data_IF_332146997078
#
_entry.id   IF_332146997078
#
_cell.length_a   1.000
_cell.length_b   1.000
_cell.length_c   1.000
_cell.angle_alpha   90.00
_cell.angle_beta   90.00
_cell.angle_gamma   90.00
#
_symmetry.space_group_name_H-M   'P 1'
#
loop_
_entity.id
_entity.type
_entity.pdbx_description
1 polymer ?
#
# COMPACT_ATOMS: atom_id res chain seq x y z
N UNK A 1 -26.02 25.37 -14.01
CA UNK A 1 -24.25 24.88 -14.64
C UNK A 1 -23.82 24.17 -13.97
N UNK A 2 -23.30 23.13 -13.81
CA UNK A 2 -22.69 21.65 -13.50
C UNK A 2 -21.59 22.53 -14.39
N UNK A 3 -20.21 22.27 -13.43
CA UNK A 3 -18.64 21.99 -13.88
C UNK A 3 -18.61 20.17 -14.58
N UNK A 4 -18.82 20.37 -15.73
CA UNK A 4 -18.01 19.09 -15.90
C UNK A 4 -15.97 18.86 -15.67
N UNK A 5 -16.72 18.61 -14.31
CA UNK A 5 -14.78 18.31 -14.26
C UNK A 5 -13.98 16.99 -15.08
N UNK A 6 -13.39 17.94 -16.01
CA UNK A 6 -12.67 17.01 -16.75
C UNK A 6 -11.86 16.12 -15.88
N UNK A 7 -12.18 14.47 -16.09
CA UNK A 7 -11.07 13.32 -15.48
C UNK A 7 -10.58 13.12 -16.66
N UNK A 8 -9.62 13.77 -16.95
CA UNK A 8 -8.98 13.43 -18.03
C UNK A 8 -8.30 12.30 -17.65
N UNK A 9 -7.89 11.42 -18.07
CA UNK A 9 -7.08 10.35 -17.50
C UNK A 9 -5.43 10.37 -17.56
N UNK A 10 -4.68 10.12 -16.75
CA UNK A 10 -3.34 10.23 -17.32
C UNK A 10 -2.85 10.12 -19.10
N UNK A 11 -3.20 8.98 -19.39
CA UNK A 11 -2.88 9.06 -21.07
C UNK A 11 -3.47 10.44 -21.99
N UNK A 12 -4.39 11.18 -21.64
CA UNK A 12 -5.06 12.19 -22.24
C UNK A 12 -4.14 13.78 -21.56
N UNK A 13 -3.75 13.18 -20.71
CA UNK A 13 -3.25 14.30 -20.12
C UNK A 13 -1.16 14.23 -20.80
N UNK A 14 -0.87 13.21 -21.28
CA UNK A 14 -0.05 12.80 -21.65
C UNK A 14 0.10 13.23 -23.42
N UNK A 15 -0.87 12.99 -23.88
CA UNK A 15 -1.45 13.45 -25.49
C UNK A 15 -1.43 14.88 -25.69
N UNK A 16 -1.98 15.73 -24.38
CA UNK A 16 -2.10 17.13 -24.33
C UNK A 16 -0.36 17.44 -24.61
N UNK A 17 0.12 17.27 -23.63
CA UNK A 17 1.31 17.68 -23.11
C UNK A 17 2.36 17.33 -24.16
N UNK A 18 2.19 16.82 -25.17
CA UNK A 18 2.74 15.86 -26.32
C UNK A 18 2.94 17.04 -27.64
N UNK A 19 1.47 17.32 -27.92
CA UNK A 19 0.87 18.08 -28.74
C UNK A 19 1.39 19.58 -28.35
N UNK A 20 1.53 19.97 -27.20
CA UNK A 20 1.85 20.85 -26.86
C UNK A 20 3.17 21.19 -26.94
N UNK A 21 4.45 20.43 -26.55
CA UNK A 21 5.68 20.66 -26.58
C UNK A 21 6.05 20.71 -28.08
N UNK A 22 5.14 19.80 -29.18
CA UNK A 22 5.82 19.84 -30.52
C UNK A 22 5.17 20.68 -31.06
N UNK A 23 4.06 21.79 -30.92
CA UNK A 23 3.91 23.19 -31.13
C UNK A 23 5.11 24.09 -30.54
N UNK A 24 5.66 24.04 -29.54
CA UNK A 24 6.74 24.76 -29.07
C UNK A 24 7.85 24.43 -29.76
N UNK A 25 8.44 23.10 -30.27
CA UNK A 25 9.43 22.78 -30.77
C UNK A 25 9.23 23.46 -32.34
N UNK A 26 8.17 23.11 -32.84
CA UNK A 26 7.98 23.40 -33.88
C UNK A 26 7.99 25.13 -34.19
N UNK A 27 7.86 25.96 -33.28
CA UNK A 27 7.97 27.34 -32.88
C UNK A 27 9.60 27.49 -32.92
N UNK A 28 10.23 26.97 -31.97
CA UNK A 28 11.70 27.28 -31.72
C UNK A 28 12.45 26.91 -32.70
N UNK A 29 11.88 25.83 -33.63
CA UNK A 29 12.52 25.41 -34.88
C UNK A 29 13.25 26.35 -35.61
N UNK A 30 12.43 27.61 -35.84
CA UNK A 30 12.30 28.86 -36.89
C UNK A 30 12.89 29.99 -36.18
N UNK A 31 13.43 29.88 -35.08
CA UNK A 31 13.93 31.18 -34.00
C UNK A 31 15.07 31.00 -33.59
N UNK A 32 15.96 29.17 -33.62
CA UNK A 32 17.45 28.96 -32.69
C UNK A 32 18.07 28.18 -33.63
N UNK A 33 19.06 28.44 -34.01
CA UNK A 33 20.35 27.63 -34.49
C UNK A 33 19.99 26.36 -34.77
N UNK A 34 20.64 25.26 -35.74
CA UNK A 34 20.08 24.09 -35.77
C UNK A 34 20.85 23.11 -34.83
N UNK A 35 22.40 23.52 -34.22
CA UNK A 35 23.10 23.11 -33.31
C UNK A 35 22.35 22.87 -31.79
N UNK A 36 21.51 24.00 -31.78
CA UNK A 36 21.12 24.32 -29.90
C UNK A 36 19.90 23.83 -30.16
N UNK A 37 19.16 23.99 -31.72
CA UNK A 37 17.39 23.10 -31.71
C UNK A 37 18.09 21.15 -31.59
N UNK A 38 18.96 20.96 -32.12
CA UNK A 38 19.27 19.34 -31.98
C UNK A 38 19.61 19.27 -30.37
N UNK A 39 20.09 19.67 -29.53
CA UNK A 39 20.41 19.83 -28.10
C UNK A 39 18.44 19.34 -27.36
N UNK A 40 17.96 20.50 -28.09
CA UNK A 40 16.61 20.84 -27.20
C UNK A 40 16.38 19.36 -27.61
N UNK A 41 16.44 19.02 -28.46
CA UNK A 41 15.38 17.52 -28.87
C UNK A 41 15.98 16.21 -28.22
N UNK A 42 17.22 16.59 -28.12
CA UNK A 42 17.47 15.86 -27.30
C UNK A 42 17.34 15.02 -25.93
N UNK A 43 17.49 17.05 -25.22
CA UNK A 43 16.71 16.55 -24.04
C UNK A 43 15.47 16.51 -23.82
N UNK A 44 14.69 16.98 -24.98
CA UNK A 44 13.11 16.27 -24.68
C UNK A 44 12.83 14.91 -24.83
N UNK A 45 13.97 14.31 -26.04
CA UNK A 45 13.48 12.58 -25.81
C UNK A 45 14.39 12.11 -24.69
N UNK A 46 14.95 12.41 -24.34
CA UNK A 46 15.42 12.25 -22.54
C UNK A 46 14.11 12.19 -21.59
N UNK A 47 13.68 13.11 -21.41
CA UNK A 47 12.54 13.65 -20.55
C UNK A 47 11.02 12.77 -21.17
N UNK A 48 10.69 12.82 -22.36
CA UNK A 48 10.05 11.68 -22.88
C UNK A 48 9.80 10.31 -22.82
N UNK A 49 11.09 9.90 -22.89
CA UNK A 49 11.58 8.32 -22.49
C UNK A 49 11.38 8.08 -20.79
N UNK A 50 11.90 9.14 -20.06
CA UNK A 50 11.46 8.88 -18.70
C UNK A 50 9.86 8.72 -18.39
N UNK A 51 9.28 9.91 -19.00
CA UNK A 51 7.89 9.98 -18.83
C UNK A 51 7.01 9.14 -19.31
N UNK A 52 7.72 8.30 -20.39
CA UNK A 52 6.60 7.29 -20.95
C UNK A 52 6.76 5.45 -20.47
N UNK A 53 8.18 5.63 -19.61
CA UNK A 53 9.03 4.61 -18.77
C UNK A 53 7.74 4.39 -17.60
N UNK A 54 7.97 5.64 -16.74
CA UNK A 54 7.13 5.82 -15.47
C UNK A 54 5.23 5.99 -15.55
N UNK A 55 5.05 6.11 -16.65
CA UNK A 55 3.46 6.19 -17.17
C UNK A 55 2.94 4.67 -16.78
N UNK A 56 1.29 4.81 -16.81
CA UNK A 56 0.78 3.47 -16.70
C UNK A 56 -0.31 3.89 -18.50
N UNK A 57 0.02 3.57 -19.57
CA UNK A 57 -0.25 4.19 -20.37
C UNK A 57 -1.25 3.07 -21.32
N UNK A 58 -2.90 3.06 -21.68
CA UNK A 58 -3.42 1.63 -22.75
C UNK A 58 -2.88 1.46 -23.58
N UNK A 59 -3.65 0.60 -24.32
CA UNK A 59 -2.61 0.39 -25.62
C UNK A 59 -3.48 1.06 -26.39
N UNK A 60 -4.42 1.41 -26.52
CA UNK A 60 -5.52 2.68 -27.42
C UNK A 60 -4.29 4.15 -27.11
N UNK A 61 -4.03 4.39 -26.00
CA UNK A 61 -3.54 5.88 -25.77
C UNK A 61 -2.25 5.84 -25.72
N UNK A 62 -1.56 4.25 -26.08
CA UNK A 62 -0.18 3.79 -26.64
C UNK A 62 0.08 4.24 -28.07
N UNK A 63 -0.82 3.83 -28.85
CA UNK A 63 -1.18 3.83 -30.13
C UNK A 63 -1.22 5.15 -30.71
N UNK A 64 -1.78 6.22 -30.03
CA UNK A 64 -2.47 7.75 -30.53
C UNK A 64 -1.19 8.52 -30.00
N UNK A 65 -0.38 7.90 -28.88
CA UNK A 65 1.07 8.50 -28.26
C UNK A 65 1.99 8.30 -29.78
N UNK A 66 2.09 7.05 -30.27
CA UNK A 66 3.04 6.47 -31.46
C UNK A 66 2.62 6.95 -32.66
N UNK A 67 1.50 7.81 -33.16
CA UNK A 67 1.24 8.74 -34.15
C UNK A 67 1.47 10.12 -33.86
N UNK A 68 0.95 10.37 -32.95
CA UNK A 68 1.56 11.95 -32.53
C UNK A 68 3.37 12.01 -32.58
N UNK A 69 4.21 10.94 -31.87
CA UNK A 69 5.42 10.76 -32.09
C UNK A 69 6.30 10.82 -33.79
N UNK A 70 5.16 10.33 -34.67
CA UNK A 70 5.76 10.16 -35.91
C UNK A 70 5.26 11.67 -36.37
N UNK A 71 4.83 12.87 -35.93
CA UNK A 71 4.17 13.91 -36.58
C UNK A 71 4.98 14.95 -36.08
N UNK A 72 5.60 14.63 -35.21
CA UNK A 72 6.38 15.67 -34.39
C UNK A 72 8.01 15.97 -35.24
N UNK A 73 8.84 17.00 -34.42
CA UNK A 73 10.01 17.57 -35.59
C UNK A 73 10.92 17.13 -34.95
N UNK A 74 10.97 15.42 -35.20
CA UNK A 74 11.91 14.81 -34.55
C UNK A 74 12.87 13.90 -35.44
N UNK A 75 14.13 13.66 -34.99
CA UNK A 75 14.83 13.26 -36.23
C UNK A 75 14.72 11.61 -35.80
N UNK A 76 15.18 10.82 -36.68
CA UNK A 76 15.07 9.19 -37.28
C UNK A 76 15.65 8.30 -36.01
N UNK A 77 16.87 8.98 -35.34
CA UNK A 77 17.39 9.10 -34.42
C UNK A 77 16.88 9.02 -32.67
N UNK A 78 16.34 9.83 -33.09
CA UNK A 78 15.18 10.14 -32.29
C UNK A 78 13.72 8.92 -31.83
N UNK A 79 13.09 9.13 -32.83
CA UNK A 79 11.71 8.13 -32.93
C UNK A 79 11.93 6.71 -33.12
N UNK A 80 13.41 6.48 -33.22
CA UNK A 80 13.96 4.86 -32.90
C UNK A 80 13.87 4.86 -31.30
N UNK A 81 14.32 5.58 -30.57
CA UNK A 81 14.54 5.73 -29.05
C UNK A 81 13.01 5.95 -28.32
N UNK A 82 12.14 6.80 -28.78
CA UNK A 82 10.95 6.90 -28.21
C UNK A 82 10.29 5.94 -28.55
N UNK A 83 10.20 4.99 -30.24
CA UNK A 83 9.62 3.84 -30.20
C UNK A 83 9.78 2.72 -29.47
N UNK A 84 11.08 2.69 -29.19
CA UNK A 84 11.79 1.20 -28.56
C UNK A 84 11.05 1.74 -27.13
N UNK A 85 11.00 2.77 -26.40
CA UNK A 85 10.86 2.94 -25.26
C UNK A 85 9.19 2.33 -25.16
N UNK A 86 8.57 3.09 -26.07
CA UNK A 86 7.21 2.44 -26.32
C UNK A 86 6.73 1.22 -26.04
N UNK A 87 7.14 1.06 -26.96
CA UNK A 87 6.96 -0.62 -27.29
C UNK A 87 7.74 -1.76 -25.67
N UNK A 88 8.71 -1.10 -25.35
CA UNK A 88 9.08 -1.96 -24.13
C UNK A 88 7.74 -1.96 -22.86
N UNK A 89 7.24 -1.00 -23.20
CA UNK A 89 6.34 -0.13 -21.79
C UNK A 89 5.24 -1.21 -22.28
N UNK A 90 4.87 -1.39 -23.98
CA UNK A 90 3.41 -2.16 -24.07
C UNK A 90 3.99 -3.41 -23.78
N UNK A 91 4.79 -4.06 -24.14
CA UNK A 91 5.17 -5.62 -23.53
C UNK A 91 4.99 -6.14 -22.15
N UNK A 92 5.27 -4.90 -21.18
CA UNK A 92 5.19 -5.00 -20.29
C UNK A 92 3.93 -4.99 -19.41
N UNK A 93 3.07 -4.56 -20.60
CA UNK A 93 1.50 -4.17 -20.23
C UNK A 93 0.75 -5.63 -20.53
N UNK A 94 1.28 -6.19 -21.67
CA UNK A 94 0.75 -7.12 -23.10
C UNK A 94 1.24 -8.72 -22.01
N UNK A 95 2.15 -8.74 -21.32
CA UNK A 95 2.71 -9.44 -20.39
C UNK A 95 1.11 -10.21 -19.22
N UNK A 96 0.42 -9.35 -18.83
CA UNK A 96 -0.51 -9.60 -18.09
C UNK A 96 -0.25 -9.01 -16.79
N UNK A 97 0.72 -8.42 -16.74
CA UNK A 97 1.75 -8.13 -15.37
C UNK A 97 1.42 -6.87 -14.63
N UNK A 98 0.75 -5.48 -15.40
CA UNK A 98 0.44 -4.30 -14.89
C UNK A 98 -1.01 -4.23 -13.60
N UNK A 99 -0.84 -5.43 -13.29
CA UNK A 99 -1.36 -4.80 -11.69
C UNK A 99 -0.15 -3.83 -10.91
N UNK A 100 -0.20 -2.96 -11.65
CA UNK A 100 0.67 -1.85 -10.50
C UNK A 100 2.40 -2.37 -9.93
N UNK A 101 2.89 -3.06 -11.06
CA UNK A 101 4.24 -3.37 -10.21
C UNK A 101 3.84 -3.05 -8.63
N UNK A 102 4.23 -3.81 -7.44
CA UNK A 102 3.95 -3.46 -6.04
C UNK A 102 4.99 -3.28 -5.87
N UNK A 103 5.26 -1.66 -5.06
CA UNK A 103 6.59 -1.24 -4.76
C UNK A 103 6.35 -2.44 -3.82
N UNK A 104 7.98 -2.52 -4.08
CA UNK A 104 8.36 -3.88 -3.02
C UNK A 104 8.74 -2.91 -1.66
N UNK A 105 8.78 -4.25 -0.42
CA UNK A 105 8.52 -3.75 0.81
C UNK A 105 9.64 -4.14 1.32
N UNK A 106 10.21 -2.98 2.05
CA UNK A 106 11.28 -2.58 2.50
C UNK A 106 11.83 -2.83 3.97
N UNK A 107 12.77 -3.42 3.92
CA UNK A 107 13.88 -4.63 5.16
C UNK A 107 14.63 -3.60 6.14
N UNK A 108 14.56 -3.33 7.27
CA UNK A 108 15.55 -3.02 8.05
C UNK A 108 14.96 -3.86 9.51
N UNK A 109 17.01 -4.16 9.52
CA UNK A 109 17.38 -4.80 10.68
C UNK A 109 17.26 -4.43 11.89
N UNK A 110 18.29 -3.31 11.83
CA UNK A 110 18.64 -2.46 13.23
C UNK A 110 18.07 -1.34 13.09
N UNK A 111 16.48 -1.14 13.62
CA UNK A 111 16.16 0.82 13.44
C UNK A 111 17.01 1.32 14.51
N UNK A 112 17.38 0.97 15.91
CA UNK A 112 18.16 1.50 16.55
C UNK A 112 19.62 2.10 16.58
N UNK A 113 20.19 1.89 15.41
CA UNK A 113 21.48 2.72 14.66
C UNK A 113 20.82 3.43 14.29
N UNK A 114 19.55 4.42 13.72
CA UNK A 114 19.07 5.24 13.30
C UNK A 114 18.28 6.32 13.97
N UNK A 115 18.47 5.86 15.20
CA UNK A 115 17.76 7.00 16.47
C UNK A 115 18.79 7.88 16.67
N UNK A 116 18.74 8.90 17.18
CA UNK A 116 19.76 10.06 17.45
C UNK A 116 19.43 10.30 19.34
N UNK A 117 20.03 10.93 19.79
CA UNK A 117 19.96 10.91 21.24
C UNK A 117 18.49 12.00 21.61
N UNK A 118 18.53 12.73 20.71
CA UNK A 118 17.04 13.53 20.83
C UNK A 118 15.64 12.82 20.59
N UNK A 119 15.47 11.65 19.92
CA UNK A 119 14.89 10.53 19.67
C UNK A 119 14.49 9.89 20.61
N UNK A 120 15.96 9.51 21.43
CA UNK A 120 15.81 8.31 22.71
C UNK A 120 15.00 9.39 23.74
N UNK A 121 15.75 10.68 23.87
CA UNK A 121 14.99 11.19 25.04
C UNK A 121 13.11 11.34 24.74
N UNK A 122 13.01 11.34 23.56
CA UNK A 122 11.66 11.93 23.46
C UNK A 122 10.52 10.29 23.92
N UNK A 123 11.25 9.09 23.06
CA UNK A 123 11.47 8.03 23.76
C UNK A 123 10.90 7.68 24.99
N UNK A 124 11.74 7.94 25.69
CA UNK A 124 11.97 7.94 27.27
C UNK A 124 10.97 8.69 28.20
N UNK A 125 10.15 9.97 27.90
CA UNK A 125 9.76 11.02 28.51
C UNK A 125 8.35 10.56 28.62
N UNK A 126 8.38 10.37 30.64
CA UNK A 126 7.21 9.87 30.76
C UNK A 126 5.54 10.94 30.62
N UNK A 127 6.08 11.91 30.05
CA UNK A 127 5.17 13.33 30.20
C UNK A 127 4.58 13.44 28.61
N UNK A 128 5.74 12.45 27.38
CA UNK A 128 4.77 12.42 26.03
C UNK A 128 4.10 11.00 25.88
N UNK A 129 3.05 12.22 25.47
CA UNK A 129 1.82 10.88 25.18
C UNK A 129 2.05 10.11 23.77
N UNK A 130 2.00 8.71 24.13
CA UNK A 130 2.83 7.69 22.94
C UNK A 130 2.32 8.19 21.64
N UNK A 131 1.24 8.95 21.45
CA UNK A 131 0.62 9.03 19.65
C UNK A 131 2.01 10.13 19.60
N UNK A 132 2.24 10.90 20.39
CA UNK A 132 3.53 11.62 19.71
C UNK A 132 5.00 10.99 19.76
N UNK A 133 4.87 10.11 20.49
CA UNK A 133 6.19 9.55 20.15
C UNK A 133 6.21 8.51 19.35
N UNK A 134 5.16 7.91 18.54
CA UNK A 134 4.53 7.34 17.25
C UNK A 134 5.31 8.15 16.21
N UNK A 135 4.47 9.35 16.51
CA UNK A 135 4.83 10.26 15.15
C UNK A 135 6.33 10.84 15.19
N UNK A 136 6.93 10.56 16.04
CA UNK A 136 8.60 10.88 15.94
C UNK A 136 9.33 9.80 15.33
N UNK A 137 8.83 8.57 15.40
CA UNK A 137 9.12 7.38 15.07
C UNK A 137 8.74 7.37 13.40
N UNK A 138 7.23 7.68 13.43
CA UNK A 138 7.18 7.90 11.97
C UNK A 138 7.75 9.34 11.02
N UNK A 139 7.75 9.88 11.52
CA UNK A 139 8.81 11.63 10.73
C UNK A 139 10.33 11.08 10.66
N UNK A 140 10.76 10.05 11.64
CA UNK A 140 12.31 9.25 11.43
C UNK A 140 12.11 8.51 9.92
N UNK A 141 10.85 7.64 9.77
CA UNK A 141 10.89 6.37 8.87
C UNK A 141 10.73 7.22 7.45
N UNK A 142 10.17 8.47 7.51
CA UNK A 142 9.93 9.66 6.33
C UNK A 142 11.17 10.37 6.00
N UNK A 143 11.91 10.83 6.79
CA UNK A 143 13.21 10.86 6.58
C UNK A 143 14.32 10.26 5.80
N UNK A 144 14.15 8.91 6.82
CA UNK A 144 14.86 8.01 5.88
C UNK A 144 14.66 7.43 4.46
N UNK A 145 12.96 7.45 4.46
CA UNK A 145 12.75 6.98 3.20
C UNK A 145 11.88 5.88 3.15
N UNK A 146 11.88 5.06 3.91
CA UNK A 146 10.99 4.46 4.87
C UNK A 146 9.22 3.97 4.69
N UNK A 147 9.36 4.03 3.69
CA UNK A 147 7.72 4.11 3.47
C UNK A 147 6.69 2.63 3.42
N UNK A 148 7.45 1.68 3.26
CA UNK A 148 7.16 0.36 2.87
C UNK A 148 7.59 -0.86 3.63
N UNK A 149 7.42 -0.30 4.81
CA UNK A 149 8.11 -1.13 6.21
C UNK A 149 7.63 -2.54 5.48
N UNK A 150 8.17 -3.83 5.61
CA UNK A 150 7.48 -4.94 5.87
C UNK A 150 7.32 -5.50 7.77
N UNK A 151 6.22 -6.15 7.89
CA UNK A 151 5.93 -6.61 9.28
C UNK A 151 6.69 -6.89 10.44
N UNK A 152 8.36 -7.55 9.41
CA UNK A 152 9.11 -7.83 10.55
C UNK A 152 9.80 -6.18 11.05
N UNK A 153 10.18 -5.55 9.85
CA UNK A 153 10.65 -3.63 9.85
C UNK A 153 9.76 -3.34 10.82
N UNK A 154 8.51 -3.74 10.67
CA UNK A 154 7.79 -2.66 12.00
C UNK A 154 7.87 -3.32 13.33
N UNK A 155 7.81 -4.35 13.43
CA UNK A 155 7.92 -4.87 14.63
C UNK A 155 9.11 -4.68 15.42
N UNK A 156 10.67 -4.03 14.36
CA UNK A 156 11.78 -4.01 14.91
C UNK A 156 11.62 -2.23 15.68
N UNK A 157 10.94 -1.85 14.35
CA UNK A 157 11.06 -0.37 15.01
C UNK A 157 10.14 0.18 16.27
N UNK A 158 9.07 -0.33 16.51
CA UNK A 158 7.99 -0.61 17.74
C UNK A 158 9.24 -1.02 18.58
N UNK A 159 9.79 -2.09 18.63
CA UNK A 159 10.62 -2.84 19.44
C UNK A 159 11.70 -1.81 20.01
N UNK A 160 12.69 -1.21 19.10
CA UNK A 160 13.69 -0.70 19.71
C UNK A 160 12.77 0.72 19.98
N UNK A 161 11.60 1.33 20.24
CA UNK A 161 11.44 2.23 20.91
C UNK A 161 10.71 1.67 22.31
N UNK A 162 10.05 0.73 22.18
CA UNK A 162 10.23 0.45 23.75
C UNK A 162 11.61 0.31 24.38
N UNK A 163 12.78 -0.51 23.95
CA UNK A 163 14.08 -0.48 24.48
C UNK A 163 14.36 0.92 24.86
N UNK A 164 13.82 2.32 24.00
CA UNK A 164 14.12 3.36 24.51
C UNK A 164 13.03 4.02 25.10
N UNK A 165 12.52 2.97 25.90
CA UNK A 165 12.18 3.72 27.46
C UNK A 165 10.14 3.86 26.95
N UNK A 166 10.07 3.53 25.83
CA UNK A 166 8.67 3.72 25.62
C UNK A 166 7.59 2.57 26.02
N UNK A 167 6.80 3.35 27.34
CA UNK A 167 6.30 2.26 28.21
C UNK A 167 4.83 2.07 27.02
N UNK A 168 4.49 0.78 26.74
CA UNK A 168 3.51 0.28 26.35
C UNK A 168 3.01 -1.16 27.24
N UNK A 169 1.82 -1.43 26.77
CA UNK A 169 1.10 -2.58 27.85
C UNK A 169 1.35 -3.96 26.86
N UNK A 170 0.95 -4.64 27.28
CA UNK A 170 1.33 -6.27 26.52
C UNK A 170 0.07 -6.53 25.26
N UNK A 171 0.27 -7.41 24.35
CA UNK A 171 -0.65 -8.28 23.88
C UNK A 171 -1.27 -7.08 22.83
N UNK A 172 -2.81 -6.54 23.39
CA UNK A 172 -3.55 -5.75 22.61
C UNK A 172 -3.18 -4.32 23.09
N UNK A 173 -2.49 -4.00 24.11
CA UNK A 173 -1.54 -2.84 23.82
C UNK A 173 -0.98 -1.93 22.57
N UNK A 174 0.13 -2.72 22.81
CA UNK A 174 0.95 -3.37 21.79
C UNK A 174 0.55 -3.55 20.12
N UNK A 175 -0.63 -4.33 20.05
CA UNK A 175 -1.13 -4.16 18.67
C UNK A 175 -1.78 -2.81 18.07
N UNK A 176 -2.38 -1.93 19.19
CA UNK A 176 -2.86 -0.84 18.86
C UNK A 176 -1.68 0.52 18.50
N UNK A 177 -0.73 0.25 19.14
CA UNK A 177 0.88 1.08 18.68
C UNK A 177 0.87 0.82 17.29
N UNK A 178 1.41 -0.70 17.06
CA UNK A 178 1.78 -1.22 15.84
C UNK A 178 0.90 -0.65 14.50
N UNK A 179 -0.30 -0.41 14.99
CA UNK A 179 -1.66 -0.24 13.78
C UNK A 179 -1.88 1.49 13.97
N UNK A 180 -1.71 2.32 15.06
CA UNK A 180 -1.43 3.41 14.94
C UNK A 180 0.07 4.18 14.28
N UNK A 181 1.00 3.40 14.28
CA UNK A 181 1.91 3.48 13.53
C UNK A 181 2.05 3.55 12.01
N UNK A 182 1.18 2.34 11.68
CA UNK A 182 1.09 2.17 10.10
C UNK A 182 0.12 3.16 10.01
N UNK A 183 -1.05 3.46 10.32
CA UNK A 183 -1.78 4.76 9.72
C UNK A 183 -1.41 5.65 9.65
N UNK A 184 -0.50 6.27 10.63
CA UNK A 184 0.41 7.90 10.39
C UNK A 184 1.57 7.41 9.59
N UNK A 185 2.25 6.49 9.01
CA UNK A 185 3.19 6.16 8.13
C UNK A 185 1.95 6.28 6.97
N UNK A 186 1.40 5.63 6.87
CA UNK A 186 0.40 5.33 5.63
C UNK A 186 -0.50 7.02 5.49
N UNK A 187 -0.15 7.70 6.42
CA UNK A 187 -1.12 9.21 5.72
C UNK A 187 -0.21 9.95 5.62
N UNK A 188 1.07 10.18 6.27
CA UNK A 188 2.40 11.26 5.40
C UNK A 188 2.51 10.48 4.23
N UNK A 189 2.99 9.18 4.28
CA UNK A 189 3.51 9.21 2.55
C UNK A 189 2.41 8.81 1.63
N UNK A 190 1.29 9.60 1.54
CA UNK A 190 0.33 9.35 0.61
C UNK A 190 0.54 10.14 -0.26
N UNK A 191 0.82 11.70 0.01
CA UNK A 191 1.34 12.87 -0.57
C UNK A 191 2.52 13.53 -0.80
N UNK A 192 3.55 12.13 -0.66
CA UNK A 192 4.94 12.63 -1.25
C UNK A 192 5.21 11.96 -2.51
N UNK A 193 5.84 12.64 -2.94
CA UNK A 193 6.65 12.35 -4.44
C UNK A 193 7.23 10.67 -4.28
N UNK A 194 6.96 9.80 -5.51
CA UNK A 194 7.19 8.42 -5.03
C UNK A 194 8.85 8.32 -5.80
N UNK A 195 9.68 8.78 -4.71
CA UNK A 195 11.06 8.43 -5.03
C UNK A 195 11.44 7.24 -5.34
N UNK A 196 12.55 6.99 -5.73
CA UNK A 196 13.13 5.83 -5.68
C UNK A 196 13.72 5.33 -4.13
N UNK A 197 12.83 4.24 -3.66
CA UNK A 197 13.73 3.93 -2.36
C UNK A 197 14.20 2.87 -1.80
N UNK A 198 15.36 2.76 -1.18
CA UNK A 198 16.20 1.68 -0.74
C UNK A 198 15.66 0.49 -0.48
N UNK A 199 15.39 -0.51 -0.50
CA UNK A 199 14.65 -2.25 -0.82
C UNK A 199 15.15 -2.52 0.97
N UNK A 200 16.43 -2.88 0.62
CA UNK A 200 17.48 -2.83 1.77
C UNK A 200 18.31 -1.79 2.43
N UNK A 201 18.04 -1.65 4.18
CA UNK A 201 18.41 -0.53 4.62
C UNK A 201 20.06 -0.89 5.42
N UNK A 202 20.94 -1.17 4.93
CA UNK A 202 22.01 -1.09 5.41
C UNK A 202 22.12 -1.24 7.22
N UNK A 203 22.97 -2.49 7.75
CA UNK A 203 23.20 -2.22 9.69
C UNK A 203 23.92 -1.22 9.73
N UNK A 204 24.34 -0.44 9.29
CA UNK A 204 25.07 1.14 9.60
C UNK A 204 24.60 1.94 8.97
N UNK A 205 24.41 3.10 9.59
CA UNK A 205 23.43 4.40 9.22
C UNK A 205 24.84 4.83 8.27
N UNK A 206 26.05 4.69 8.65
CA UNK A 206 27.51 5.34 7.60
C UNK A 206 27.46 4.56 6.35
N UNK A 207 26.78 3.59 6.25
CA UNK A 207 26.51 2.87 4.64
C UNK A 207 25.22 3.70 3.59
N UNK A 208 24.44 4.44 4.34
CA UNK A 208 23.41 5.10 4.36
C UNK A 208 24.12 6.46 2.20
N UNK A 209 23.92 6.59 1.32
CA UNK A 209 23.09 7.44 0.29
C UNK A 209 23.84 8.81 1.12
N UNK A 210 24.40 9.63 0.59
CA UNK A 210 25.35 11.31 1.55
C UNK A 210 23.43 11.96 1.48
N UNK A 211 22.69 11.91 0.42
CA UNK A 211 21.49 12.61 0.42
C UNK A 211 20.43 12.32 1.38
N UNK A 212 20.67 10.81 1.62
CA UNK A 212 19.81 10.58 3.19
C UNK A 212 20.57 10.50 4.02
N UNK A 213 21.50 9.94 4.36
CA UNK A 213 22.22 10.58 5.44
C UNK A 213 22.06 11.88 6.36
N UNK A 214 22.61 13.00 5.37
CA UNK A 214 22.42 14.37 5.61
C UNK A 214 21.11 14.84 5.86
N UNK A 215 20.19 14.16 5.04
CA UNK A 215 18.63 14.87 5.84
C UNK A 215 18.12 14.14 7.15
N UNK A 216 18.68 12.93 7.65
CA UNK A 216 18.54 12.22 8.80
C UNK A 216 19.09 12.73 9.65
N UNK A 217 20.35 12.82 9.76
CA UNK A 217 21.09 13.25 11.03
C UNK A 217 21.68 14.59 11.31
N UNK A 218 21.45 15.49 10.01
CA UNK A 218 21.92 17.01 9.74
C UNK A 218 23.10 17.15 10.76
N UNK A 219 22.92 17.81 11.91
CA UNK A 219 24.04 18.19 13.23
C UNK A 219 23.84 16.94 13.76
N UNK A 220 23.18 16.18 14.38
CA UNK A 220 22.84 15.11 15.57
C UNK A 220 23.31 13.70 14.94
N UNK A 221 24.53 13.12 15.79
CA UNK A 221 24.97 11.62 15.04
C UNK A 221 24.40 10.98 15.82
N UNK A 222 24.28 9.12 14.90
CA UNK A 222 23.13 8.43 15.50
C UNK A 222 23.82 8.13 17.04
N UNK A 223 22.82 7.72 17.91
CA UNK A 223 23.40 7.68 19.11
C UNK A 223 22.75 6.01 19.55
N UNK A 224 22.65 4.92 19.18
CA UNK A 224 22.17 3.83 19.74
C UNK A 224 21.48 3.33 20.53
N UNK A 225 20.86 2.99 21.13
CA UNK A 225 20.25 3.21 23.13
C UNK A 225 21.40 2.16 23.24
N UNK A 226 21.43 1.96 24.34
CA UNK A 226 22.33 1.46 25.26
C UNK A 226 22.38 -0.33 25.41
N UNK A 227 20.60 -0.28 25.69
CA UNK A 227 19.85 -1.43 25.54
C UNK A 227 19.92 -2.28 24.39
N UNK A 228 19.71 -1.49 23.26
CA UNK A 228 19.94 -2.53 21.83
C UNK A 228 19.86 -3.65 21.70
N UNK A 229 21.12 -4.22 22.43
CA UNK A 229 21.75 -5.76 22.35
C UNK A 229 20.88 -6.71 23.11
N UNK A 230 19.79 -7.05 21.63
CA UNK A 230 19.14 -8.66 22.00
C UNK A 230 18.29 -9.43 22.56
N UNK A 231 18.09 -8.93 23.72
CA UNK A 231 17.36 -9.74 24.79
C UNK A 231 15.83 -9.99 24.42
N UNK A 232 15.42 -9.30 24.13
CA UNK A 232 13.50 -9.71 24.41
C UNK A 232 12.96 -9.45 23.10
N UNK A 233 13.05 -10.17 21.88
CA UNK A 233 12.51 -10.49 20.73
C UNK A 233 10.71 -10.87 20.74
N UNK A 234 10.19 -11.54 21.86
CA UNK A 234 9.37 -12.03 22.04
C UNK A 234 7.66 -11.78 22.25
N UNK A 235 7.71 -10.30 22.67
CA UNK A 235 6.49 -9.59 23.12
C UNK A 235 6.09 -8.56 21.92
N UNK A 236 6.10 -8.48 21.20
CA UNK A 236 6.01 -7.49 20.11
C UNK A 236 4.63 -7.98 18.98
N UNK A 237 3.29 -8.04 19.40
CA UNK A 237 2.46 -8.57 18.86
C UNK A 237 1.90 -7.35 17.47
N UNK A 238 1.92 -8.16 16.12
CA UNK A 238 1.45 -7.24 15.10
C UNK A 238 0.41 -7.94 14.40
N UNK A 239 0.02 -8.99 14.93
CA UNK A 239 -1.64 -9.35 14.52
C UNK A 239 -2.27 -9.64 15.30
N UNK A 240 -3.65 -9.73 15.36
CA UNK A 240 -5.14 -9.69 15.85
C UNK A 240 -4.75 -11.21 16.05
N UNK A 241 -4.31 -12.36 15.32
CA UNK A 241 -4.32 -13.77 15.54
C UNK A 241 -3.68 -14.10 16.64
N UNK A 242 -2.78 -13.54 16.89
CA UNK A 242 -1.46 -13.71 18.14
C UNK A 242 -2.32 -14.30 19.15
N UNK A 243 -2.24 -15.40 19.99
CA UNK A 243 -2.21 -15.96 21.40
C UNK A 243 -2.32 -14.79 22.36
N UNK A 244 -1.62 -13.89 22.50
CA UNK A 244 -1.43 -12.83 23.61
C UNK A 244 -2.47 -11.75 23.20
N UNK A 245 -2.89 -11.59 21.88
CA UNK A 245 -4.08 -10.81 21.95
C UNK A 245 -5.66 -12.09 22.01
N UNK A 246 -5.57 -13.45 21.60
CA UNK A 246 -6.51 -13.96 21.77
C UNK A 246 -7.53 -13.99 23.11
N UNK A 247 -6.35 -14.27 24.08
CA UNK A 247 -6.79 -14.35 25.45
C UNK A 247 -7.50 -13.36 26.35
N UNK A 248 -7.28 -11.93 25.42
CA UNK A 248 -7.90 -10.37 25.49
C UNK A 248 -9.03 -10.49 25.48
N UNK A 249 -9.46 -11.32 23.77
CA UNK A 249 -10.55 -10.88 22.79
C UNK A 249 -11.54 -11.50 23.62
N UNK A 250 -11.64 -12.96 24.13
CA UNK A 250 -12.73 -13.52 24.94
C UNK A 250 -13.65 -13.51 25.79
N UNK A 251 -13.70 -12.19 25.88
CA UNK A 251 -14.43 -11.16 26.81
C UNK A 251 -15.32 -10.13 26.11
N UNK A 252 -15.09 -9.72 25.14
CA UNK A 252 -15.48 -8.53 24.33
C UNK A 252 -16.35 -9.44 22.75
N UNK A 253 -17.05 -10.46 22.57
CA UNK A 253 -17.21 -10.85 21.46
C UNK A 253 -19.14 -10.83 21.77
N UNK A 254 -19.52 -10.49 20.98
CA UNK A 254 -21.03 -9.51 21.64
C UNK A 254 -21.91 -10.88 21.90
N UNK A 255 -21.43 -12.11 20.26
CA UNK A 255 -21.83 -13.11 20.55
C UNK A 255 -22.08 -14.09 22.02
N UNK A 256 -20.74 -14.18 22.46
CA UNK A 256 -20.50 -14.87 23.64
C UNK A 256 -21.15 -14.15 24.85
N UNK A 257 -21.55 -12.99 24.62
CA UNK A 257 -22.02 -12.34 25.60
C UNK A 257 -23.80 -12.58 25.74
N UNK A 258 -23.96 -12.72 24.33
CA UNK A 258 -25.59 -13.26 23.76
C UNK A 258 -25.49 -14.46 24.45
N UNK A 259 -24.47 -15.60 24.37
CA UNK A 259 -24.57 -16.57 24.46
C UNK A 259 -24.60 -17.34 26.06
N UNK A 260 -23.57 -16.40 26.86
CA UNK A 260 -23.67 -16.46 28.39
C UNK A 260 -25.10 -16.29 29.28
N UNK A 261 -25.66 -15.25 28.72
CA UNK A 261 -26.95 -14.40 28.74
C UNK A 261 -28.06 -15.40 28.58
N UNK A 262 -28.14 -15.97 27.48
CA UNK A 262 -29.02 -17.13 27.07
C UNK A 262 -28.54 -18.44 27.94
N UNK A 263 -27.40 -18.94 27.97
CA UNK A 263 -27.37 -20.25 29.34
C UNK A 263 -27.53 -20.12 30.40
N UNK A 264 -27.79 -18.40 30.81
CA UNK A 264 -28.12 -17.93 32.38
C UNK A 264 -29.60 -17.90 32.28
N UNK A 265 -30.35 -17.36 31.37
CA UNK A 265 -31.95 -17.50 31.02
C UNK A 265 -32.20 -18.96 31.23
N UNK A 266 -31.45 -19.78 30.72
CA UNK A 266 -32.05 -21.48 31.12
C UNK A 266 -31.95 -21.91 32.08
N UNK A 267 -30.53 -21.17 32.83
CA UNK A 267 -30.68 -21.54 34.23
C UNK A 267 -31.60 -21.19 35.16
N UNK A 268 -31.71 -20.06 35.10
CA UNK A 268 -32.15 -19.35 36.02
C UNK A 268 -34.07 -19.20 36.04
N UNK A 269 -34.65 -20.57 36.17
CA UNK A 269 -36.25 -20.02 35.76
C UNK A 269 -36.47 -21.42 35.14
N UNK A 270 -36.91 -22.55 36.20
CA UNK A 270 -38.21 -23.13 36.04
C UNK A 270 -39.30 -22.69 36.81
N UNK A 271 -40.24 -22.62 35.34
CA UNK A 271 -41.12 -21.93 35.29
C UNK A 271 -41.79 -22.15 34.04
N UNK A 272 -42.14 -23.37 33.09
CA UNK A 272 -43.34 -23.62 32.94
C UNK A 272 -43.83 -22.97 31.38
N UNK A 273 -42.77 -22.04 30.64
CA UNK A 273 -42.91 -21.87 29.32
C UNK A 273 -42.33 -22.88 28.04
N UNK A 274 -43.41 -23.42 27.64
CA UNK A 274 -43.06 -24.59 26.89
C UNK A 274 -42.54 -23.63 25.31
N UNK A 275 -40.84 -24.18 24.93
CA UNK A 275 -40.05 -23.99 23.72
C UNK A 275 -40.75 -23.23 22.96
N UNK A 276 -41.49 -24.35 22.09
CA UNK A 276 -42.21 -24.82 21.31
C UNK A 276 -43.54 -22.95 21.09
N UNK A 277 -43.86 -22.59 22.11
CA UNK A 277 -44.78 -21.40 21.98
C UNK A 277 -43.67 -20.47 21.59
N UNK A 278 -42.73 -20.08 22.38
CA UNK A 278 -42.05 -19.15 21.69
C UNK A 278 -41.43 -19.20 20.80
N UNK A 279 -41.27 -19.94 20.30
CA UNK A 279 -40.70 -19.96 19.23
C UNK A 279 -41.60 -19.72 17.48
N UNK A 280 -43.43 -20.07 17.92
CA UNK A 280 -44.33 -19.69 17.57
C UNK A 280 -44.53 -18.41 17.55
N UNK A 281 -44.35 -17.64 18.25
CA UNK A 281 -44.26 -16.19 18.45
C UNK A 281 -43.38 -15.27 17.80
N UNK A 282 -42.07 -15.99 17.47
CA UNK A 282 -41.09 -15.73 16.60
C UNK A 282 -41.10 -15.62 15.05
N UNK A 283 -41.69 -16.54 14.89
CA UNK A 283 -42.20 -16.84 13.47
C UNK A 283 -43.26 -16.08 12.85
N UNK A 284 -44.47 -16.02 14.12
CA UNK A 284 -45.92 -14.70 13.53
C UNK A 284 -45.24 -13.64 13.43
N UNK A 285 -44.41 -13.29 14.37
CA UNK A 285 -43.45 -11.95 14.08
C UNK A 285 -42.72 -11.75 12.84
N UNK A 286 -42.67 -13.02 12.04
CA UNK A 286 -41.91 -12.79 11.40
C UNK A 286 -42.90 -12.68 9.60
N UNK A 287 -43.73 -13.44 10.02
CA UNK A 287 -45.07 -13.72 8.53
C UNK A 287 -46.13 -12.87 8.98
N UNK A 288 -46.52 -12.13 9.36
CA UNK A 288 -46.80 -10.76 9.74
C UNK A 288 -46.64 -9.58 8.70
N UNK A 289 -45.44 -9.62 7.92
CA UNK A 289 -44.96 -8.35 7.73
C UNK A 289 -45.23 -8.36 6.19
N UNK A 290 -46.82 -9.10 5.83
CA UNK A 290 -47.37 -8.65 4.59
C UNK A 290 -48.52 -8.73 4.03
N UNK A 291 -48.57 -7.28 4.74
CA UNK A 291 -50.15 -6.69 3.89
C UNK A 291 -49.95 -5.19 4.78
N UNK A 292 -49.78 -3.97 3.89
CA UNK A 292 -50.75 -3.23 4.61
C UNK A 292 -49.90 -2.01 4.77
N UNK A 293 -49.61 -1.27 4.12
CA UNK A 293 -49.42 0.71 4.89
C UNK A 293 -48.06 1.11 5.54
N UNK A 294 -47.42 1.78 4.71
CA UNK A 294 -46.34 2.61 4.34
C UNK A 294 -46.09 3.25 5.64
N UNK A 295 -44.83 3.54 6.35
CA UNK A 295 -43.94 5.13 6.69
C UNK A 295 -43.18 4.29 7.68
N UNK A 296 -41.50 4.51 7.20
CA UNK A 296 -40.38 4.58 8.17
C UNK A 296 -39.71 3.65 8.51
N UNK A 297 -38.43 3.30 7.44
CA UNK A 297 -37.31 3.25 8.22
C UNK A 297 -36.54 2.53 6.81
N UNK A 298 -35.83 3.47 5.80
CA UNK A 298 -34.70 3.48 5.24
C UNK A 298 -33.64 3.32 5.88
N UNK A 299 -32.77 2.40 5.47
CA UNK A 299 -31.54 1.71 5.63
C UNK A 299 -30.44 0.68 6.60
N UNK A 300 -30.60 -0.08 7.14
CA UNK A 300 -29.72 -1.21 7.27
C UNK A 300 -29.11 -2.84 6.44
N UNK A 301 -28.82 -2.03 5.57
CA UNK A 301 -27.94 -2.67 4.98
C UNK A 301 -26.81 -3.50 5.10
N UNK A 302 -27.21 -4.92 6.05
CA UNK A 302 -25.76 -5.40 6.87
C UNK A 302 -25.50 -6.27 5.46
N UNK A 303 -24.06 -5.48 4.95
CA UNK A 303 -23.27 -5.94 4.04
C UNK A 303 -22.90 -7.72 4.07
N UNK A 304 -23.34 -8.42 4.35
CA UNK A 304 -22.54 -10.10 4.03
C UNK A 304 -21.28 -10.39 3.62
N UNK A 305 -20.22 -10.51 3.68
CA UNK A 305 -18.80 -11.28 3.30
C UNK A 305 -19.28 -12.04 2.50
N UNK A 306 -18.98 -11.82 1.11
CA UNK A 306 -18.68 -13.08 0.13
C UNK A 306 -17.69 -13.41 0.28
N UNK A 307 -17.24 -14.93 1.06
CA UNK A 307 -16.22 -15.79 1.01
C UNK A 307 -16.33 -16.26 0.03
N UNK A 308 -15.10 -15.62 -1.04
CA UNK A 308 -14.35 -16.28 -2.26
C UNK A 308 -14.20 -18.10 -2.04
N UNK A 309 -15.19 -18.98 -2.14
CA UNK A 309 -15.01 -20.53 -2.53
C UNK A 309 -13.76 -20.44 -3.75
N UNK A 310 -12.94 -20.43 -3.79
CA UNK A 310 -11.97 -21.54 -4.56
C UNK A 310 -12.43 -22.25 -5.49
N UNK A 311 -12.72 -22.01 -7.09
CA UNK A 311 -13.32 -22.99 -7.73
C UNK A 311 -12.01 -24.42 -7.71
N UNK A 312 -12.82 -25.32 -7.84
CA UNK A 312 -11.82 -26.49 -8.38
C UNK A 312 -11.24 -26.52 -9.77
N UNK A 313 -10.13 -27.16 -10.10
CA UNK A 313 -9.64 -27.39 -11.41
C UNK A 313 -10.86 -28.54 -12.57
N UNK A 314 -11.16 -27.86 -13.61
CA UNK A 314 -11.94 -28.62 -14.43
C UNK A 314 -11.08 -29.67 -14.99
N UNK A 315 -11.51 -30.86 -15.23
CA UNK A 315 -10.86 -32.18 -15.74
C UNK A 315 -11.33 -31.95 -17.02
N UNK A 316 -10.90 -31.34 -17.91
CA UNK A 316 -11.07 -31.53 -18.85
C UNK A 316 -10.06 -30.53 -19.95
N UNK A 317 -8.67 -30.44 -19.88
CA UNK A 317 -7.90 -30.34 -20.63
C UNK A 317 -6.55 -31.29 -20.98
N UNK A 318 -6.64 -32.59 -21.03
CA UNK A 318 -5.92 -33.73 -21.37
C UNK A 318 -6.35 -34.10 -22.38
N UNK A 319 -6.25 -33.27 -23.86
CA UNK A 319 -6.07 -33.82 -25.20
C UNK A 319 -6.01 -33.00 -26.24
N UNK A 320 -4.59 -32.63 -25.96
CA UNK A 320 -4.06 -31.61 -27.28
C UNK A 320 -2.47 -32.74 -27.31
N UNK A 321 -2.04 -33.95 -27.56
CA UNK A 321 -0.55 -33.98 -27.64
C UNK A 321 -0.62 -33.75 -29.38
N UNK A 322 0.31 -33.15 -30.01
CA UNK A 322 0.34 -32.82 -31.38
C UNK A 322 1.26 -34.19 -31.63
N UNK A 323 0.60 -34.03 -33.55
CA UNK A 323 1.31 -35.73 -34.14
C UNK A 323 3.04 -36.07 -34.09
N UNK A 324 3.77 -34.16 -33.80
CA UNK A 324 5.29 -34.25 -34.57
C UNK A 324 6.23 -35.27 -33.90
N UNK A 325 6.03 -35.57 -32.41
CA UNK A 325 6.90 -36.34 -31.51
C UNK A 325 7.14 -37.49 -32.06
N UNK A 326 6.47 -38.29 -33.08
CA UNK A 326 6.60 -39.80 -33.03
C UNK A 326 7.56 -40.06 -34.62
N UNK A 327 8.58 -39.62 -34.79
CA UNK A 327 9.24 -39.44 -35.46
C UNK A 327 10.92 -39.37 -35.15
N UNK A 328 11.49 -39.31 -33.82
CA UNK A 328 12.38 -39.37 -33.14
C UNK A 328 12.91 -40.29 -32.36
N UNK A 329 12.40 -41.52 -32.26
CA UNK A 329 12.84 -43.12 -31.51
C UNK A 329 12.76 -43.86 -32.26
N UNK A 330 13.60 -43.73 -33.96
CA UNK A 330 13.76 -45.09 -34.56
C UNK A 330 15.71 -44.83 -34.11
#
# INVERSE_FOLDING_TARGET
MAASGSNATPGKLLIQDLENIQSFLGTQKRAVKQEQFTKMLDNQVKAWVTRINEMNIKPEEAARVGELLGEGPWLDQHHEVLSEALASKMDGAAAGNQARARRPLQTLTCFAAYLTESDCQILSDPDIHNVNKVQRLVAKCVKLGLHLPRETTTKQIIKTAIDCGMKVGEGADTLRIVNEFKQQLKSKIKHMEKKSLLVMFPDNPGKLPKDIYDAVFEEELPSPPQNSAGAESSKVVARKSHSLVKKVSLNDNPMSSMMQQMDHMMKSNMGGVNPMMLMMAGIQQFMGADKGDAHGAANLQIFGNKRKTKALPNAAEADRTSPEQKALLE
#
